data_IF_372636051238
#
_entry.id   IF_372636051238
#
_cell.length_a   1.000
_cell.length_b   1.000
_cell.length_c   1.000
_cell.angle_alpha   90.00
_cell.angle_beta   90.00
_cell.angle_gamma   90.00
#
_symmetry.space_group_name_H-M   'P 1'
#
loop_
_entity.id
_entity.type
_entity.pdbx_description
1 polymer ?
#
# COMPACT_ATOMS: atom_id res chain seq x y z
N UNK A 1 -8.17 4.12 -15.64
CA UNK A 1 -7.33 3.14 -16.32
C UNK A 1 -7.40 2.06 -14.96
N UNK A 2 -7.19 1.00 -15.50
CA UNK A 2 -7.05 0.10 -14.34
C UNK A 2 -6.06 -1.02 -15.15
N UNK A 3 -5.38 -1.39 -13.40
CA UNK A 3 -4.23 -2.55 -14.00
C UNK A 3 -4.98 -4.17 -13.76
N UNK A 4 -4.42 -4.82 -14.17
CA UNK A 4 -4.53 -6.40 -14.40
C UNK A 4 -3.79 -7.23 -13.88
N UNK A 5 -3.94 -8.38 -12.77
CA UNK A 5 -2.49 -9.19 -12.32
C UNK A 5 -2.51 -10.27 -13.58
N UNK A 6 -2.83 -10.89 -14.23
CA UNK A 6 -2.57 -11.51 -14.99
C UNK A 6 -2.51 -13.17 -14.12
N UNK A 7 -3.12 -13.47 -13.63
CA UNK A 7 -3.18 -15.13 -12.53
C UNK A 7 -4.63 -15.44 -12.72
N UNK A 8 -5.32 -16.22 -11.54
CA UNK A 8 -5.96 -17.26 -10.99
C UNK A 8 -7.20 -15.90 -10.34
N UNK A 9 -6.53 -14.48 -10.75
CA UNK A 9 -7.61 -13.24 -9.22
C UNK A 9 -8.23 -13.17 -10.45
N UNK A 10 -9.35 -12.61 -9.46
CA UNK A 10 -10.83 -11.91 -10.41
C UNK A 10 -10.11 -10.62 -10.96
N UNK A 11 -9.33 -9.68 -10.34
CA UNK A 11 -9.40 -8.96 -10.85
C UNK A 11 -8.51 -8.98 -12.42
N UNK A 12 -8.07 -9.67 -12.92
CA UNK A 12 -7.57 -10.10 -14.30
C UNK A 12 -8.95 -9.96 -15.19
N UNK A 13 -10.43 -9.99 -14.64
CA UNK A 13 -11.66 -9.41 -15.52
C UNK A 13 -11.73 -8.06 -15.44
N UNK A 14 -11.67 -7.32 -14.29
CA UNK A 14 -12.29 -6.13 -13.81
C UNK A 14 -12.29 -4.76 -15.30
N UNK A 15 -11.41 -5.08 -16.28
CA UNK A 15 -11.52 -4.63 -17.48
C UNK A 15 -12.45 -4.90 -18.48
N UNK A 16 -12.75 -5.92 -18.05
CA UNK A 16 -13.91 -6.49 -19.26
C UNK A 16 -15.23 -6.42 -18.69
N UNK A 17 -15.32 -6.39 -16.71
CA UNK A 17 -16.57 -6.20 -16.36
C UNK A 17 -16.41 -4.35 -16.40
N UNK A 18 -16.01 -3.70 -16.55
CA UNK A 18 -15.41 -2.35 -16.55
C UNK A 18 -16.45 -1.91 -18.28
N UNK A 19 -15.89 -2.32 -19.09
CA UNK A 19 -16.18 -2.28 -20.32
C UNK A 19 -17.95 -2.44 -20.58
N UNK A 20 -18.19 -3.36 -20.14
CA UNK A 20 -19.71 -4.02 -19.94
C UNK A 20 -20.40 -2.80 -19.32
N UNK A 21 -19.77 -2.38 -18.03
CA UNK A 21 -20.73 -1.88 -17.53
C UNK A 21 -20.61 -0.80 -17.98
N UNK A 22 -19.91 0.27 -19.06
CA UNK A 22 -20.29 1.44 -19.55
C UNK A 22 -20.80 0.98 -20.84
N UNK A 23 -20.56 -0.28 -21.23
CA UNK A 23 -21.56 -0.55 -22.69
C UNK A 23 -23.56 -0.73 -22.43
N UNK A 24 -23.23 -1.51 -21.17
CA UNK A 24 -25.06 -1.25 -20.54
C UNK A 24 -25.37 0.10 -20.28
N UNK A 25 -24.68 0.94 -19.66
CA UNK A 25 -25.11 2.25 -19.35
C UNK A 25 -24.91 3.31 -20.57
N UNK A 26 -24.40 2.87 -21.85
CA UNK A 26 -24.66 3.92 -23.28
C UNK A 26 -23.24 4.62 -23.14
N UNK A 27 -22.40 4.16 -22.70
CA UNK A 27 -21.32 4.89 -22.32
C UNK A 27 -20.31 4.36 -23.38
N UNK A 28 -20.77 4.14 -24.39
CA UNK A 28 -19.73 3.01 -25.69
C UNK A 28 -18.97 3.87 -26.34
N UNK A 29 -18.23 5.28 -26.37
CA UNK A 29 -17.07 6.40 -26.62
C UNK A 29 -16.27 6.67 -25.66
N UNK A 30 -16.60 5.71 -24.19
CA UNK A 30 -15.48 5.37 -23.73
C UNK A 30 -14.42 4.98 -23.25
N UNK A 31 -13.17 5.09 -23.74
CA UNK A 31 -11.93 4.36 -23.85
C UNK A 31 -11.59 3.67 -22.54
N UNK A 32 -11.09 2.41 -22.48
CA UNK A 32 -10.94 1.58 -20.92
C UNK A 32 -9.29 1.30 -21.30
N UNK A 33 -8.59 2.16 -20.93
CA UNK A 33 -6.79 1.76 -20.85
C UNK A 33 -6.81 0.66 -19.41
N UNK A 34 -5.83 -0.26 -20.13
CA UNK A 34 -5.71 -1.54 -19.16
C UNK A 34 -3.50 -1.15 -19.25
N UNK A 35 -3.24 -0.93 -17.83
CA UNK A 35 -1.97 -0.73 -17.45
C UNK A 35 -1.77 -2.58 -17.42
N UNK A 36 -1.23 -3.02 -18.04
CA UNK A 36 -1.34 -5.08 -18.28
C UNK A 36 0.25 -5.42 -18.67
N UNK A 37 1.26 -5.84 -17.72
CA UNK A 37 2.32 -6.39 -18.09
C UNK A 37 2.81 -7.58 -18.63
N UNK A 38 1.22 -8.01 -18.69
CA UNK A 38 0.97 -9.95 -19.24
C UNK A 38 0.57 -9.91 -20.64
N UNK A 39 0.52 -8.57 -21.48
CA UNK A 39 -0.34 -9.11 -22.51
C UNK A 39 -1.67 -9.44 -22.44
N UNK A 40 -2.52 -9.30 -21.46
CA UNK A 40 -3.71 -9.92 -21.93
C UNK A 40 -4.97 -9.51 -22.54
N UNK A 41 -5.11 -8.35 -22.35
CA UNK A 41 -5.18 -7.62 -23.44
C UNK A 41 -4.72 -6.60 -24.53
N UNK A 42 -5.16 -7.52 -25.98
CA UNK A 42 -4.79 -7.26 -26.91
C UNK A 42 -5.00 -6.41 -27.54
N UNK A 43 -6.39 -5.68 -27.37
CA UNK A 43 -6.95 -4.14 -27.32
C UNK A 43 -6.52 -3.43 -26.89
N UNK A 44 -5.31 -3.08 -26.13
CA UNK A 44 -4.78 -2.16 -25.42
C UNK A 44 -3.85 -1.17 -26.05
N UNK A 45 -4.55 -0.27 -26.19
CA UNK A 45 -3.32 0.90 -27.19
C UNK A 45 -2.42 1.71 -26.34
N UNK A 46 -2.47 1.10 -25.22
CA UNK A 46 -1.62 2.19 -24.09
C UNK A 46 -0.53 1.68 -23.68
N UNK A 47 0.66 2.39 -24.18
CA UNK A 47 2.31 1.72 -23.84
C UNK A 47 2.96 3.03 -23.17
N UNK A 48 3.28 2.58 -22.50
CA UNK A 48 4.76 3.18 -21.26
C UNK A 48 6.05 3.20 -22.80
N UNK A 49 6.18 4.59 -22.71
CA UNK A 49 7.88 4.54 -23.03
C UNK A 49 8.73 3.96 -21.94
N UNK A 50 9.94 3.71 -22.16
CA UNK A 50 11.36 3.73 -21.15
C UNK A 50 10.95 4.54 -20.26
N UNK A 51 10.91 5.96 -20.55
CA UNK A 51 11.18 7.43 -19.81
C UNK A 51 9.63 7.37 -18.78
N UNK A 52 8.43 6.82 -19.65
CA UNK A 52 7.19 6.56 -18.75
C UNK A 52 7.18 5.78 -17.36
N UNK A 53 7.79 4.71 -17.60
CA UNK A 53 8.19 3.94 -16.39
C UNK A 53 8.89 4.29 -15.45
N UNK A 54 10.34 4.50 -15.99
CA UNK A 54 11.26 5.46 -14.93
C UNK A 54 10.22 6.44 -14.39
N UNK A 55 9.51 7.62 -15.18
CA UNK A 55 8.85 8.54 -14.19
C UNK A 55 7.49 7.79 -13.11
N UNK A 56 6.78 6.59 -13.55
CA UNK A 56 6.32 6.31 -12.97
C UNK A 56 6.75 5.02 -11.50
N UNK A 57 7.66 4.89 -11.90
CA UNK A 57 8.65 4.47 -10.53
C UNK A 57 8.98 5.31 -9.66
N UNK A 58 9.65 6.66 -9.96
CA UNK A 58 9.81 7.24 -9.12
C UNK A 58 8.75 8.49 -8.96
N UNK A 59 7.63 8.59 -9.33
CA UNK A 59 6.11 9.11 -9.03
C UNK A 59 5.62 8.20 -7.72
N UNK A 60 6.01 6.29 -7.47
CA UNK A 60 5.74 5.64 -7.00
C UNK A 60 6.23 5.83 -5.11
N UNK A 61 7.92 6.48 -5.46
CA UNK A 61 8.72 6.65 -4.38
C UNK A 61 8.28 7.77 -3.82
N UNK A 62 8.14 8.66 -4.42
CA UNK A 62 7.19 10.34 -4.13
C UNK A 62 5.77 10.25 -3.20
N UNK A 63 5.06 9.30 -3.92
CA UNK A 63 3.39 8.96 -3.10
C UNK A 63 3.72 8.17 -2.10
N UNK A 64 4.43 7.04 -1.81
CA UNK A 64 4.87 6.41 -0.82
C UNK A 64 5.72 7.32 0.44
N UNK A 65 6.48 8.45 0.22
CA UNK A 65 6.93 9.28 1.42
C UNK A 65 5.92 10.28 1.42
N UNK A 66 5.34 10.64 0.85
CA UNK A 66 4.37 11.37 0.88
C UNK A 66 2.75 10.96 2.12
N UNK A 67 2.68 9.79 1.48
CA UNK A 67 1.48 9.03 1.85
C UNK A 67 2.22 9.07 3.81
N UNK A 68 2.79 8.35 3.56
CA UNK A 68 4.06 7.67 5.35
C UNK A 68 3.24 8.94 6.25
N UNK A 69 4.07 10.41 5.50
CA UNK A 69 4.55 11.50 6.12
C UNK A 69 3.23 12.33 6.43
N UNK A 70 2.48 12.33 5.45
CA UNK A 70 1.08 12.67 5.93
C UNK A 70 0.11 12.36 6.83
N UNK A 71 0.21 10.90 7.29
CA UNK A 71 -0.70 10.29 8.02
C UNK A 71 0.10 10.18 9.36
N UNK A 72 1.01 10.40 9.42
CA UNK A 72 2.15 10.45 10.51
C UNK A 72 1.43 12.19 11.63
N UNK A 73 1.40 12.92 9.91
CA UNK A 73 1.37 14.50 10.41
C UNK A 73 -0.24 14.59 10.63
N UNK A 74 -1.22 14.08 10.26
CA UNK A 74 -2.54 14.82 10.13
C UNK A 74 -3.25 14.23 11.56
N UNK A 75 -2.63 13.01 12.31
CA UNK A 75 -2.98 12.63 13.45
C UNK A 75 -2.56 13.34 14.60
N UNK A 76 -1.97 13.98 14.04
CA UNK A 76 -1.13 15.31 15.36
C UNK A 76 -1.50 16.61 15.07
N UNK A 77 -1.36 17.19 14.06
CA UNK A 77 -1.97 18.58 13.80
C UNK A 77 -2.58 19.67 14.40
N UNK A 78 -2.42 20.49 15.14
CA UNK A 78 -3.05 21.68 15.64
C UNK A 78 -4.21 21.92 15.11
N UNK A 79 -4.07 22.54 13.65
CA UNK A 79 -5.08 22.75 13.14
C UNK A 79 -5.12 22.00 11.89
N UNK A 80 -6.60 22.11 11.96
CA UNK A 80 -7.07 20.73 11.14
C UNK A 80 -7.01 21.44 9.60
N UNK A 81 -6.36 20.46 8.89
CA UNK A 81 -6.25 21.03 7.23
C UNK A 81 -4.72 21.34 6.46
N UNK A 82 -4.02 21.84 7.72
CA UNK A 82 -2.22 21.93 7.73
C UNK A 82 -2.16 21.12 6.80
N UNK A 83 -1.54 19.75 7.26
CA UNK A 83 -1.05 18.40 6.80
C UNK A 83 -1.79 18.25 5.38
N UNK A 84 -2.80 18.54 4.97
CA UNK A 84 -3.51 18.23 3.79
C UNK A 84 -3.05 19.36 2.39
N UNK A 85 -3.39 20.69 3.07
CA UNK A 85 -2.64 21.58 2.29
C UNK A 85 -1.11 21.53 1.88
N UNK A 86 -0.18 21.39 2.50
CA UNK A 86 1.18 21.17 2.16
C UNK A 86 1.25 19.26 1.55
N UNK A 87 0.11 18.36 1.72
CA UNK A 87 0.05 17.60 0.88
C UNK A 87 -0.23 17.82 -0.76
N UNK A 88 -1.23 18.59 -0.84
CA UNK A 88 -1.61 19.40 -2.00
C UNK A 88 -0.41 20.03 -2.69
N UNK A 89 0.17 20.60 -1.98
CA UNK A 89 1.48 21.66 -2.75
C UNK A 89 2.28 20.67 -3.45
N UNK A 90 2.67 19.37 -2.36
CA UNK A 90 3.63 18.28 -2.92
C UNK A 90 2.75 17.99 -4.27
N UNK A 91 1.63 17.44 -4.21
CA UNK A 91 1.64 16.61 -5.01
C UNK A 91 1.30 17.64 -6.86
N UNK A 92 0.90 18.76 -6.29
CA UNK A 92 0.50 19.64 -7.71
C UNK A 92 2.16 19.88 -8.19
N UNK A 93 3.28 20.32 -7.61
CA UNK A 93 4.77 20.97 -7.73
C UNK A 93 5.15 19.68 -8.05
N UNK A 94 4.95 18.43 -7.91
CA UNK A 94 6.15 16.85 -8.48
C UNK A 94 5.20 16.81 -9.68
N UNK A 95 3.69 16.68 -9.99
CA UNK A 95 3.05 16.73 -10.94
C UNK A 95 3.85 17.55 -12.17
N UNK A 96 4.14 18.50 -12.01
CA UNK A 96 4.02 19.85 -12.87
C UNK A 96 6.18 19.61 -13.36
N UNK A 97 6.84 18.72 -12.49
CA UNK A 97 8.09 18.36 -12.72
C UNK A 97 8.23 16.81 -13.43
N UNK A 98 7.10 15.98 -13.20
CA UNK A 98 7.06 14.49 -14.10
C UNK A 98 8.03 14.74 -15.56
N UNK A 99 8.66 14.14 -15.68
CA UNK A 99 9.23 14.28 -17.40
C UNK A 99 10.01 15.32 -17.87
N UNK A 100 10.04 16.35 -16.94
CA UNK A 100 10.93 17.99 -16.85
C UNK A 100 12.70 17.14 -16.27
N UNK A 101 12.70 17.04 -15.10
CA UNK A 101 14.00 16.62 -14.22
C UNK A 101 14.18 16.48 -12.60
N UNK A 102 12.87 15.51 -12.33
CA UNK A 102 12.91 15.14 -11.22
C UNK A 102 13.90 14.20 -10.50
N UNK A 103 14.76 13.86 -10.88
CA UNK A 103 14.66 12.79 -10.03
C UNK A 103 16.64 12.89 -9.90
N UNK A 104 17.62 14.13 -10.33
CA UNK A 104 18.78 13.88 -9.91
C UNK A 104 18.74 14.50 -8.24
N UNK A 105 17.97 15.03 -7.94
CA UNK A 105 17.98 15.66 -6.19
C UNK A 105 17.25 14.65 -5.49
N UNK A 106 17.08 13.50 -5.63
CA UNK A 106 15.75 12.28 -5.34
C UNK A 106 15.89 12.96 -3.11
N UNK A 107 17.23 12.37 -2.58
CA UNK A 107 17.63 13.16 -1.32
C UNK A 107 17.10 14.25 -1.05
N UNK A 108 17.64 15.56 -1.72
CA UNK A 108 17.20 16.41 -1.60
C UNK A 108 15.89 16.84 -1.54
N UNK A 109 15.16 16.76 -2.62
CA UNK A 109 13.62 16.49 -1.84
C UNK A 109 13.03 15.98 -1.00
N UNK A 110 13.08 14.59 -0.73
CA UNK A 110 12.62 14.08 0.35
C UNK A 110 12.94 15.00 1.46
N UNK A 111 14.15 15.59 1.86
CA UNK A 111 14.69 16.46 2.96
C UNK A 111 13.34 17.51 3.00
N UNK A 112 13.25 18.09 1.95
CA UNK A 112 12.13 19.41 1.26
C UNK A 112 10.85 18.77 2.17
N UNK A 113 10.37 17.80 1.13
CA UNK A 113 9.04 17.30 1.87
C UNK A 113 8.95 17.41 3.17
N UNK A 114 9.72 16.50 3.82
CA UNK A 114 9.94 16.41 5.47
C UNK A 114 10.08 17.39 6.19
N UNK A 115 10.89 18.47 6.06
CA UNK A 115 11.14 19.55 6.77
C UNK A 115 9.67 20.54 6.65
N UNK A 116 9.05 20.31 5.16
CA UNK A 116 7.76 21.09 5.21
C UNK A 116 6.81 20.77 6.15
N UNK A 117 6.78 19.58 6.47
CA UNK A 117 5.47 18.84 7.05
C UNK A 117 6.30 18.99 8.78
N UNK A 118 7.40 19.19 9.25
CA UNK A 118 7.95 19.06 9.92
C UNK A 118 7.69 21.17 10.76
N UNK A 119 7.03 21.67 9.61
CA UNK A 119 6.42 23.18 10.00
C UNK A 119 5.56 23.46 10.73
N UNK A 120 4.40 22.05 10.50
CA UNK A 120 3.39 21.87 11.13
C UNK A 120 3.03 21.94 12.40
N UNK A 121 2.20 22.87 13.14
CA UNK A 121 2.28 22.48 14.76
C UNK A 121 1.60 21.33 15.29
N UNK A 122 1.99 20.53 16.38
CA UNK A 122 1.72 19.17 16.00
C UNK A 122 1.52 19.04 18.11
N UNK A 123 0.13 18.46 18.42
CA UNK A 123 0.21 18.53 19.83
C UNK A 123 0.53 16.50 19.83
N UNK A 124 1.89 16.30 20.42
CA UNK A 124 2.37 15.37 20.60
C UNK A 124 2.20 14.93 22.40
N UNK A 125 1.41 15.77 23.02
CA UNK A 125 0.90 15.65 24.74
C UNK A 125 -0.05 14.16 24.71
N UNK A 126 -0.75 13.58 23.92
CA UNK A 126 -1.45 12.77 23.41
C UNK A 126 -1.05 11.52 22.63
N UNK A 127 -0.30 10.01 23.00
CA UNK A 127 -0.51 9.65 21.85
C UNK A 127 -1.41 8.97 21.40
N UNK A 128 -1.25 8.79 19.69
CA UNK A 128 -2.62 8.13 19.30
C UNK A 128 -2.85 6.51 19.31
N UNK A 129 -3.63 5.94 19.20
CA UNK A 129 -3.83 4.53 18.79
C UNK A 129 -3.24 4.66 17.04
N UNK A 130 -2.80 3.91 16.93
CA UNK A 130 -2.56 3.33 15.56
C UNK A 130 -3.26 2.37 14.83
N UNK A 131 -3.35 2.48 13.75
CA UNK A 131 -4.23 1.74 13.05
C UNK A 131 -3.59 1.06 11.96
N UNK A 132 -2.93 -0.46 11.82
CA UNK A 132 -2.41 -0.78 10.36
C UNK A 132 -3.49 -0.86 9.27
N UNK A 133 -3.31 -0.53 7.99
CA UNK A 133 -3.75 -0.96 6.65
C UNK A 133 -3.97 -2.31 5.74
N UNK A 134 -3.89 -2.90 5.42
CA UNK A 134 -4.01 -4.55 5.29
C UNK A 134 -4.39 -4.52 4.38
N UNK A 135 -4.09 -5.33 2.93
CA UNK A 135 -5.59 -5.56 1.79
C UNK A 135 -4.91 -5.79 0.42
N UNK A 136 -6.33 -5.74 -0.36
CA UNK A 136 -6.27 -5.46 -1.68
C UNK A 136 -6.01 -4.45 -2.14
N UNK A 137 -4.68 -4.27 -2.78
CA UNK A 137 -4.18 -3.18 -3.95
C UNK A 137 -5.20 -2.05 -3.85
N UNK A 138 -6.26 -2.46 -4.43
CA UNK A 138 -7.30 -1.18 -4.93
C UNK A 138 -7.73 -1.14 -3.69
N UNK A 139 -8.44 -1.65 -2.67
CA UNK A 139 -9.22 -1.46 -1.21
C UNK A 139 -8.59 -0.82 -0.48
N UNK A 140 -6.79 -1.24 -0.35
CA UNK A 140 -6.27 -0.48 0.29
C UNK A 140 -5.99 0.83 0.25
N UNK A 141 -6.01 1.00 -1.32
CA UNK A 141 -5.40 2.70 -1.58
C UNK A 141 -6.31 3.41 -2.09
N UNK A 142 -7.58 2.93 -2.49
CA UNK A 142 -8.89 3.42 -3.49
C UNK A 142 -9.90 4.37 -2.35
N UNK A 143 -9.98 5.45 -1.88
CA UNK A 143 -11.36 5.86 -0.92
C UNK A 143 -12.54 5.36 -1.77
N UNK A 144 -12.84 5.09 -2.93
CA UNK A 144 -14.06 4.80 -3.33
C UNK A 144 -14.03 3.25 -3.32
N UNK A 145 -12.95 2.58 -3.13
CA UNK A 145 -12.99 1.25 -2.86
C UNK A 145 -13.64 0.52 -1.52
N UNK A 146 -12.89 1.82 -0.82
CA UNK A 146 -12.87 1.18 1.05
C UNK A 146 -13.81 1.80 1.66
N UNK A 147 -14.70 2.73 0.76
CA UNK A 147 -15.84 3.86 2.07
C UNK A 147 -14.80 4.66 2.57
N UNK A 148 -13.83 5.49 1.89
CA UNK A 148 -12.65 6.39 2.96
C UNK A 148 -12.12 5.95 3.91
N UNK A 149 -12.02 4.61 4.54
CA UNK A 149 -11.43 4.26 5.61
C UNK A 149 -10.49 5.01 6.49
N UNK A 150 -9.52 5.54 5.04
CA UNK A 150 -8.53 6.67 5.65
C UNK A 150 -8.67 7.80 6.72
N UNK A 151 -9.50 8.09 5.37
CA UNK A 151 -10.83 9.46 6.06
C UNK A 151 -11.33 9.31 7.82
N UNK A 152 -12.85 8.13 7.51
CA UNK A 152 -13.22 7.35 8.75
C UNK A 152 -12.27 7.33 10.36
N UNK A 153 -10.73 6.56 10.09
CA UNK A 153 -9.75 6.37 10.79
C UNK A 153 -9.53 7.79 11.14
N UNK A 154 -9.14 9.18 10.79
CA UNK A 154 -8.98 10.11 11.14
C UNK A 154 -9.71 10.76 12.01
N UNK A 155 -10.94 10.63 11.50
CA UNK A 155 -12.25 11.33 11.91
C UNK A 155 -12.47 10.52 13.49
N UNK A 156 -12.03 9.17 14.08
CA UNK A 156 -11.76 8.57 15.09
C UNK A 156 -10.45 8.88 16.30
N UNK A 157 -9.83 9.62 15.44
CA UNK A 157 -8.93 10.85 16.48
C UNK A 157 -7.39 9.45 15.92
N UNK A 158 -7.54 8.54 15.12
CA UNK A 158 -5.83 7.41 15.34
C UNK A 158 -5.97 8.42 14.18
N UNK A 159 -3.98 7.05 14.70
CA UNK A 159 -3.08 7.67 13.24
C UNK A 159 -3.10 5.94 11.95
N UNK A 160 -3.66 6.39 11.15
CA UNK A 160 -3.65 5.19 10.02
C UNK A 160 -2.50 5.61 9.60
N UNK A 161 -1.51 3.63 9.30
CA UNK A 161 -0.34 3.67 8.86
C UNK A 161 -0.71 2.60 7.62
N UNK A 162 0.06 3.22 6.33
CA UNK A 162 -0.24 2.44 5.19
C UNK A 162 0.95 1.92 4.82
N UNK A 163 1.44 0.80 4.56
CA UNK A 163 2.27 0.00 3.81
C UNK A 163 2.51 0.92 2.33
N UNK A 164 4.02 0.95 1.74
CA UNK A 164 4.17 1.46 0.50
C UNK A 164 3.73 0.71 -1.13
N UNK A 165 3.26 1.50 -1.65
CA UNK A 165 2.68 0.75 -2.85
C UNK A 165 3.91 0.34 -3.96
N UNK A 166 5.54 0.86 -3.17
CA UNK A 166 6.48 0.13 -3.49
C UNK A 166 6.86 -1.48 -3.34
N UNK A 167 6.31 -1.67 -2.09
CA UNK A 167 6.76 -3.13 -1.63
C UNK A 167 5.64 -4.02 -2.45
N UNK A 168 4.56 -3.41 -3.07
CA UNK A 168 4.13 -4.61 -3.88
C UNK A 168 4.32 -4.32 -5.22
N UNK A 169 5.09 -3.46 -5.52
CA UNK A 169 6.03 -3.63 -7.40
C UNK A 169 7.21 -4.48 -7.16
N UNK A 170 8.06 -4.65 -5.86
CA UNK A 170 9.19 -5.07 -5.40
C UNK A 170 8.12 -6.88 -5.11
N UNK A 171 7.29 -6.91 -4.45
CA UNK A 171 6.67 -7.88 -4.51
C UNK A 171 6.51 -8.92 -5.61
N UNK A 172 6.16 -8.38 -6.77
CA UNK A 172 6.19 -8.91 -8.12
C UNK A 172 6.85 -9.10 -8.75
N UNK A 173 8.36 -8.01 -8.72
CA UNK A 173 9.20 -8.20 -9.51
C UNK A 173 10.09 -9.67 -8.62
N UNK A 174 9.86 -9.61 -7.66
CA UNK A 174 10.56 -10.83 -6.88
C UNK A 174 10.03 -12.31 -6.97
N UNK A 175 8.72 -12.21 -7.43
CA UNK A 175 8.56 -13.69 -7.92
C UNK A 175 8.88 -14.18 -8.98
N UNK A 176 9.36 -13.31 -9.54
CA UNK A 176 9.99 -14.01 -11.16
C UNK A 176 11.80 -14.60 -10.41
N UNK A 177 12.18 -13.79 -9.30
CA UNK A 177 13.12 -14.23 -8.79
C UNK A 177 13.13 -15.78 -8.02
N UNK A 178 12.15 -16.03 -6.88
CA UNK A 178 11.89 -16.94 -6.43
C UNK A 178 11.38 -18.09 -7.52
N UNK A 179 10.49 -17.79 -8.64
CA UNK A 179 10.73 -18.67 -9.47
C UNK A 179 11.83 -19.59 -9.91
N UNK A 180 12.60 -18.72 -9.90
CA UNK A 180 14.03 -20.05 -10.25
C UNK A 180 14.22 -20.74 -9.37
N UNK A 181 13.85 -20.49 -7.93
CA UNK A 181 14.55 -21.23 -7.10
C UNK A 181 12.99 -22.46 -6.94
N UNK A 182 12.19 -22.15 -7.37
CA UNK A 182 11.09 -23.38 -7.24
C UNK A 182 11.45 -24.05 -8.46
N UNK A 183 11.04 -23.09 -10.04
CA UNK A 183 10.99 -24.28 -11.21
C UNK A 183 12.53 -24.50 -11.77
N UNK A 184 13.81 -24.08 -11.46
CA UNK A 184 14.65 -24.05 -11.86
C UNK A 184 14.83 -22.75 -13.07
N UNK A 185 14.09 -22.42 -13.46
CA UNK A 185 13.70 -21.01 -14.30
C UNK A 185 15.05 -20.96 -14.39
N UNK A 186 15.88 -21.00 -16.08
CA UNK A 186 17.32 -20.09 -16.45
C UNK A 186 17.09 -19.42 -17.32
N UNK A 187 17.33 -18.05 -17.57
CA UNK A 187 17.80 -16.83 -18.17
C UNK A 187 17.74 -16.02 -17.90
N UNK A 188 18.10 -14.90 -19.09
CA UNK A 188 18.67 -13.55 -18.88
C UNK A 188 17.95 -12.92 -18.36
N UNK A 189 16.31 -13.06 -18.27
CA UNK A 189 15.42 -11.70 -17.93
C UNK A 189 15.58 -11.93 -16.39
N UNK A 190 16.21 -13.11 -15.64
CA UNK A 190 16.41 -13.54 -14.59
C UNK A 190 17.49 -12.63 -13.64
N UNK A 191 18.43 -12.05 -14.13
CA UNK A 191 19.35 -11.75 -14.20
C UNK A 191 19.06 -10.32 -14.33
N UNK A 192 18.32 -9.93 -15.38
CA UNK A 192 17.84 -8.57 -15.30
C UNK A 192 16.59 -8.35 -14.46
N UNK A 193 16.09 -9.13 -13.67
CA UNK A 193 14.90 -8.76 -12.48
C UNK A 193 15.69 -8.69 -11.39
N UNK A 194 16.91 -9.39 -11.17
CA UNK A 194 17.71 -9.09 -9.94
C UNK A 194 18.25 -7.83 -10.04
N UNK A 195 18.69 -7.51 -11.32
CA UNK A 195 19.17 -6.23 -10.88
C UNK A 195 18.09 -5.10 -10.71
N UNK A 196 17.05 -5.17 -11.58
CA UNK A 196 16.23 -4.51 -11.14
C UNK A 196 15.64 -4.45 -10.40
N UNK A 197 15.60 -5.26 -9.41
CA UNK A 197 14.89 -5.24 -7.92
C UNK A 197 16.26 -4.35 -6.66
N UNK A 198 17.25 -4.94 -6.90
CA UNK A 198 18.36 -4.33 -6.09
C UNK A 198 18.63 -2.73 -6.21
N UNK A 199 18.26 -2.21 -7.46
CA UNK A 199 18.12 -1.02 -7.89
C UNK A 199 17.25 -0.27 -6.90
N UNK A 200 15.92 -0.81 -6.82
CA UNK A 200 14.50 -0.64 -6.67
C UNK A 200 14.67 -0.63 -5.06
N UNK A 201 15.46 -1.70 -4.56
CA UNK A 201 15.61 -1.75 -3.12
C UNK A 201 16.62 -1.09 -2.39
N UNK A 202 17.65 -0.40 -3.40
CA UNK A 202 18.45 0.55 -2.99
C UNK A 202 17.65 2.12 -2.80
N UNK A 203 17.02 2.59 -3.64
CA UNK A 203 15.72 3.42 -4.07
C UNK A 203 15.20 3.59 -2.45
N UNK A 204 14.69 2.64 -2.38
CA UNK A 204 13.70 2.26 -1.34
C UNK A 204 14.58 3.09 0.21
N UNK A 205 15.89 2.30 0.29
CA UNK A 205 16.80 2.52 1.20
C UNK A 205 17.38 3.84 1.80
N UNK A 206 17.38 4.62 0.50
CA UNK A 206 17.52 5.83 0.04
C UNK A 206 16.74 6.74 0.80
N UNK A 207 15.45 6.65 0.58
CA UNK A 207 14.35 6.82 0.83
C UNK A 207 14.74 6.96 2.60
N UNK A 208 14.12 5.84 3.41
CA UNK A 208 14.29 5.17 4.64
C UNK A 208 15.04 5.48 5.43
N UNK A 209 16.65 5.86 4.74
CA UNK A 209 17.74 6.52 5.33
C UNK A 209 17.58 7.97 5.26
N UNK A 210 16.44 8.74 4.73
CA UNK A 210 16.98 10.24 4.55
C UNK A 210 15.25 10.25 6.22
N UNK A 211 14.47 9.59 6.15
CA UNK A 211 13.02 9.94 6.86
C UNK A 211 13.97 9.35 8.27
N UNK A 212 15.08 8.39 8.48
CA UNK A 212 15.20 8.05 10.07
C UNK A 212 16.32 9.65 10.39
N UNK A 213 17.12 10.24 9.58
CA UNK A 213 17.43 11.66 10.20
C UNK A 213 16.69 12.54 10.90
N UNK A 214 15.28 12.30 11.10
CA UNK A 214 14.17 13.01 11.67
C UNK A 214 13.29 12.01 12.60
N UNK A 215 13.68 12.22 13.98
CA UNK A 215 13.32 11.59 14.99
C UNK A 215 11.33 11.35 14.94
N UNK A 216 11.07 12.41 14.49
CA UNK A 216 9.70 13.11 14.45
C UNK A 216 8.91 11.80 13.43
N UNK A 217 9.02 11.38 12.57
CA UNK A 217 8.83 10.20 11.80
C UNK A 217 9.50 8.82 11.84
N UNK A 218 8.21 7.70 12.04
CA UNK A 218 8.65 6.33 11.80
C UNK A 218 8.79 6.01 10.52
N UNK A 219 9.86 5.47 9.85
CA UNK A 219 10.07 5.05 8.40
C UNK A 219 9.66 3.82 8.23
N UNK A 220 8.91 3.39 7.23
CA UNK A 220 9.06 1.77 7.09
C UNK A 220 10.21 1.00 7.11
N UNK A 221 9.79 -0.68 7.13
CA UNK A 221 10.58 -1.28 6.77
C UNK A 221 11.26 -1.65 5.73
N UNK A 222 12.50 -2.08 5.61
CA UNK A 222 12.98 -2.38 4.41
C UNK A 222 12.83 -3.48 3.45
N UNK A 223 11.78 -3.35 2.18
CA UNK A 223 11.24 -4.99 1.53
C UNK A 223 12.18 -6.29 1.91
N UNK A 224 13.66 -6.32 2.17
CA UNK A 224 13.86 -7.10 2.33
C UNK A 224 14.33 -8.02 3.73
N UNK A 225 14.03 -7.25 4.42
CA UNK A 225 13.35 -7.37 6.44
C UNK A 225 12.38 -8.11 6.16
N UNK A 226 10.81 -7.36 5.30
CA UNK A 226 9.70 -7.28 5.23
C UNK A 226 9.56 -9.30 4.64
N UNK A 227 9.99 -9.36 3.46
CA UNK A 227 10.47 -11.04 2.97
C UNK A 227 10.79 -12.16 4.62
N UNK A 228 11.43 -11.42 5.49
CA UNK A 228 12.18 -12.24 5.85
C UNK A 228 10.87 -12.51 7.71
N UNK A 229 10.36 -11.90 7.80
CA UNK A 229 8.78 -11.98 8.59
C UNK A 229 7.95 -12.77 8.17
N UNK A 230 7.78 -13.45 6.93
CA UNK A 230 6.95 -14.99 6.60
C UNK A 230 7.36 -15.53 7.34
N UNK A 231 9.09 -15.78 7.84
CA UNK A 231 9.74 -17.20 7.77
C UNK A 231 8.99 -17.84 9.35
N UNK A 232 8.45 -18.97 9.14
CA UNK A 232 7.45 -19.34 10.12
C UNK A 232 5.90 -19.38 9.99
N UNK A 233 5.68 -18.64 9.01
CA UNK A 233 4.02 -18.09 8.84
C UNK A 233 3.82 -19.40 7.79
N UNK A 234 4.34 -18.92 6.30
CA UNK A 234 4.09 -19.05 5.07
C UNK A 234 5.22 -19.05 3.93
N UNK A 235 5.34 -19.70 3.07
CA UNK A 235 6.53 -19.70 2.31
C UNK A 235 5.88 -18.94 1.03
N UNK A 236 7.09 -18.23 0.24
CA UNK A 236 6.87 -17.59 -0.77
C UNK A 236 6.59 -17.86 -2.12
N UNK A 237 6.11 -18.99 -2.33
CA UNK A 237 6.00 -19.72 -3.12
C UNK A 237 3.66 -19.49 -3.06
N UNK A 238 3.71 -19.15 -2.15
CA UNK A 238 1.79 -18.35 -2.25
C UNK A 238 2.35 -16.93 -2.55
N UNK A 239 1.75 -16.80 -3.86
CA UNK A 239 2.07 -15.22 -4.83
C UNK A 239 0.75 -15.25 -5.41
N UNK A 240 -0.33 -15.84 -5.57
CA UNK A 240 -1.14 -15.00 -6.32
C UNK A 240 -2.08 -13.94 -5.52
N UNK A 241 -2.36 -12.72 -6.31
CA UNK A 241 -2.52 -11.58 -6.19
C UNK A 241 -1.57 -10.97 -5.46
N UNK A 242 -1.45 -10.31 -3.98
CA UNK A 242 -0.65 -10.22 -3.38
C UNK A 242 0.16 -10.66 -2.23
N UNK A 243 -0.47 -12.29 -2.27
CA UNK A 243 0.33 -13.54 -1.69
C UNK A 243 0.84 -12.89 -0.84
N UNK A 244 1.66 -13.58 -0.13
CA UNK A 244 2.54 -13.35 1.45
C UNK A 244 2.56 -12.38 1.64
N UNK A 245 3.19 -11.08 0.68
CA UNK A 245 2.87 -9.67 1.44
C UNK A 245 2.17 -9.45 2.40
N UNK A 246 0.54 -9.58 2.34
CA UNK A 246 -0.73 -9.89 3.11
C UNK A 246 0.21 -9.83 4.33
N UNK A 247 0.18 -11.63 4.90
CA UNK A 247 0.97 -11.62 6.01
C UNK A 247 2.12 -10.84 6.43
N UNK A 248 3.22 -10.55 5.63
CA UNK A 248 4.18 -9.86 5.87
C UNK A 248 4.00 -8.72 6.23
N UNK A 249 3.20 -7.98 5.57
CA UNK A 249 2.54 -6.05 6.11
C UNK A 249 1.76 -6.69 7.33
N UNK A 250 1.18 -7.46 8.02
CA UNK A 250 0.37 -7.85 9.12
C UNK A 250 1.74 -7.43 10.18
N UNK A 251 2.87 -9.07 9.77
CA UNK A 251 4.02 -8.66 10.47
C UNK A 251 4.62 -7.82 11.30
N UNK A 252 5.11 -6.70 9.58
CA UNK A 252 5.65 -5.48 9.98
C UNK A 252 4.63 -4.49 10.58
N UNK A 253 3.60 -4.43 10.95
CA UNK A 253 3.29 -3.37 11.33
C UNK A 253 2.90 -3.83 12.96
N UNK A 254 3.28 -5.50 13.30
CA UNK A 254 3.45 -5.87 14.87
C UNK A 254 4.60 -5.52 15.46
N UNK A 255 5.36 -5.52 14.73
CA UNK A 255 6.90 -5.48 14.85
C UNK A 255 7.48 -3.53 14.78
N UNK A 256 6.69 -3.03 14.46
CA UNK A 256 6.54 -1.44 14.69
C UNK A 256 5.79 -0.87 15.33
N UNK A 257 4.85 -1.80 16.31
CA UNK A 257 4.42 -1.44 17.71
C UNK A 257 3.27 -0.85 17.16
N UNK A 258 2.78 -1.51 15.50
CA UNK A 258 1.35 -0.76 15.51
C UNK A 258 0.26 -2.19 15.83
N UNK A 259 -0.03 -2.85 16.98
CA UNK A 259 -1.22 -3.45 16.90
C UNK A 259 -2.48 -3.95 16.25
N UNK A 260 -3.07 -2.99 16.44
CA UNK A 260 -4.46 -2.74 15.44
C UNK A 260 -4.42 -2.77 13.92
N UNK A 261 -5.15 -3.45 13.35
CA UNK A 261 -4.47 -3.89 11.95
C UNK A 261 -6.05 -4.26 11.27
N UNK A 262 -6.61 -3.48 10.42
CA UNK A 262 -7.79 -3.96 9.67
C UNK A 262 -7.15 -4.41 8.30
N UNK A 263 -7.34 -5.75 7.94
CA UNK A 263 -7.34 -5.95 6.46
C UNK A 263 -8.57 -5.28 5.53
N UNK A 264 -8.30 -4.70 4.74
CA UNK A 264 -9.35 -4.34 4.31
C UNK A 264 -9.28 -5.50 2.48
N UNK A 265 -10.61 -5.79 2.53
CA UNK A 265 -10.83 -6.65 1.03
C UNK A 265 -11.61 -6.78 0.75
N UNK A 266 -12.34 -6.75 -0.71
CA UNK A 266 -13.74 -7.18 -1.57
C UNK A 266 -13.97 -8.16 -1.12
N UNK A 267 -15.57 -8.62 -0.96
CA UNK A 267 -15.79 -9.62 -0.68
C UNK A 267 -15.76 -11.06 -2.11
N UNK A 268 -15.14 -12.14 -0.99
CA UNK A 268 -14.61 -13.36 -2.35
C UNK A 268 -13.16 -13.12 -2.64
N UNK A 269 -12.28 -12.44 -1.97
CA UNK A 269 -11.39 -12.77 -2.92
C UNK A 269 -10.54 -13.38 -1.91
N UNK A 270 -9.79 -14.12 -3.04
CA UNK A 270 -9.28 -15.27 -2.84
C UNK A 270 -8.08 -14.91 -1.62
N UNK A 271 -6.62 -14.63 -2.40
CA UNK A 271 -5.60 -14.37 -1.34
C UNK A 271 -6.03 -13.52 -0.21
N UNK A 272 -6.61 -12.41 0.14
CA UNK A 272 -7.39 -11.63 1.10
C UNK A 272 -8.22 -12.66 2.07
N UNK A 273 -8.81 -13.83 2.07
CA UNK A 273 -9.75 -14.79 2.88
C UNK A 273 -8.50 -15.85 3.23
N UNK A 274 -7.71 -16.31 2.20
CA UNK A 274 -6.80 -17.52 2.58
C UNK A 274 -5.36 -16.77 3.43
N UNK A 275 -4.74 -15.96 2.65
CA UNK A 275 -3.35 -15.64 3.05
C UNK A 275 -3.33 -14.15 3.90
N UNK A 276 -4.21 -13.20 4.28
CA UNK A 276 -4.75 -12.25 5.24
C UNK A 276 -5.81 -12.48 6.38
N UNK A 277 -6.93 -13.17 6.07
CA UNK A 277 -8.06 -13.56 6.97
C UNK A 277 -7.05 -14.87 7.67
N UNK A 278 -7.23 -15.89 6.33
CA UNK A 278 -6.87 -17.42 7.11
C UNK A 278 -6.10 -17.46 8.23
N UNK A 279 -4.78 -16.10 8.17
CA UNK A 279 -3.57 -16.25 8.96
C UNK A 279 -3.87 -15.80 9.94
N UNK A 280 -4.63 -14.69 10.24
CA UNK A 280 -4.70 -13.91 11.55
C UNK A 280 -5.02 -14.70 12.64
N UNK A 281 -5.09 -16.38 13.12
CA UNK A 281 -5.22 -17.02 14.49
C UNK A 281 -3.71 -17.12 14.29
N UNK A 282 -2.94 -17.57 13.46
CA UNK A 282 -1.29 -18.21 13.41
C UNK A 282 -0.75 -16.67 13.89
N UNK A 283 -0.71 -15.72 13.22
CA UNK A 283 -0.52 -14.50 13.97
C UNK A 283 -0.49 -14.15 15.60
N UNK A 284 -1.96 -14.16 15.92
CA UNK A 284 -2.45 -14.00 17.37
C UNK A 284 -1.93 -14.97 18.10
N UNK A 285 -1.63 -16.31 17.96
CA UNK A 285 -0.84 -17.33 18.83
C UNK A 285 0.55 -16.97 18.92
N UNK A 286 1.44 -16.08 17.93
CA UNK A 286 1.99 -15.66 18.68
C UNK A 286 2.48 -13.95 18.89
N UNK A 287 1.84 -13.52 18.47
CA UNK A 287 1.64 -12.17 18.87
C UNK A 287 0.17 -11.47 19.96
N UNK A 288 -0.33 -12.22 20.99
CA UNK A 288 -1.34 -11.90 21.70
C UNK A 288 -2.35 -10.51 21.67
N UNK A 289 -0.90 -9.49 21.41
CA UNK A 289 -1.37 -8.21 21.67
C UNK A 289 -2.37 -7.72 20.75
N UNK A 290 -2.00 -8.53 18.96
CA UNK A 290 -2.48 -7.97 17.95
C UNK A 290 -3.76 -8.37 17.61
N UNK A 291 -4.56 -6.91 17.54
CA UNK A 291 -5.69 -7.02 16.98
C UNK A 291 -6.07 -6.77 15.75
N UNK A 292 -6.67 -7.81 15.20
CA UNK A 292 -6.46 -8.35 13.67
C UNK A 292 -8.22 -8.30 13.49
N UNK A 293 -8.49 -7.18 12.58
CA UNK A 293 -10.42 -7.27 12.26
C UNK A 293 -9.77 -7.82 10.35
N UNK A 294 -10.95 -8.55 9.78
CA UNK A 294 -11.08 -8.52 8.12
C UNK A 294 -12.32 -7.60 7.79
N UNK A 295 -12.61 -6.68 7.10
CA UNK A 295 -13.71 -6.16 6.64
C UNK A 295 -13.85 -6.35 5.36
N UNK A 296 -14.82 -6.89 4.67
CA UNK A 296 -15.32 -7.17 3.25
C UNK A 296 -16.00 -5.87 3.15
N UNK A 297 -15.15 -5.39 2.15
CA UNK A 297 -15.90 -3.93 0.87
C UNK A 297 -16.87 -5.34 -0.48
N UNK A 298 -17.78 -4.51 -0.44
CA UNK A 298 -19.12 -5.39 -1.16
C UNK A 298 -19.87 -4.19 -1.56
N UNK A 299 -20.04 -3.51 -2.87
CA UNK A 299 -21.09 -2.70 -3.53
C UNK A 299 -22.51 -2.46 -2.60
N UNK A 300 -22.95 -4.02 -2.29
CA UNK A 300 -24.32 -4.19 -1.82
C UNK A 300 -24.00 -4.31 -0.49
N UNK A 301 -22.66 -4.34 0.24
CA UNK A 301 -22.71 -4.54 1.80
C UNK A 301 -23.22 -2.81 2.34
N UNK A 302 -23.95 -2.78 4.01
CA UNK A 302 -23.83 -1.51 4.13
C UNK A 302 -22.40 -1.29 4.77
N UNK A 303 -22.45 0.27 4.24
CA UNK A 303 -21.25 0.93 5.17
C UNK A 303 -21.17 0.84 7.16
N UNK A 304 -22.43 0.86 7.45
CA UNK A 304 -22.37 0.48 8.75
C UNK A 304 -21.93 -0.23 9.61
N UNK A 305 -22.09 -1.48 8.92
CA UNK A 305 -21.67 -2.94 9.38
C UNK A 305 -19.98 -2.68 9.46
N UNK A 306 -19.74 -2.21 8.15
CA UNK A 306 -17.95 -2.21 7.93
C UNK A 306 -17.47 -1.30 9.22
N UNK A 307 -18.00 0.16 9.88
CA UNK A 307 -17.89 1.06 10.37
C UNK A 307 -17.73 0.51 11.97
N UNK A 308 -18.74 -0.38 12.27
CA UNK A 308 -19.45 -1.16 13.58
C UNK A 308 -17.83 -1.74 13.99
N UNK A 309 -17.59 -2.76 12.88
CA UNK A 309 -16.34 -3.54 12.91
C UNK A 309 -15.03 -3.09 13.56
N UNK A 310 -14.62 -1.72 12.72
CA UNK A 310 -13.59 -1.18 12.79
C UNK A 310 -13.81 -0.63 13.96
N UNK A 311 -15.17 0.21 14.52
CA UNK A 311 -15.20 0.87 15.99
C UNK A 311 -15.16 -0.06 17.08
N UNK A 312 -15.56 -1.85 16.77
CA UNK A 312 -15.40 -2.63 18.25
C UNK A 312 -13.90 -2.66 18.23
N UNK A 313 -13.51 -2.72 17.07
CA UNK A 313 -11.85 -2.82 17.11
C UNK A 313 -11.12 -1.78 17.85
N UNK A 314 -11.48 -0.68 17.46
CA UNK A 314 -10.82 0.62 18.30
C UNK A 314 -11.56 0.98 19.53
N UNK A 315 -12.01 0.65 20.04
CA UNK A 315 -13.10 0.34 21.72
C UNK A 315 -12.29 -0.28 22.45
N UNK A 316 -11.98 -1.58 21.52
CA UNK A 316 -11.25 -2.62 22.77
C UNK A 316 -9.42 -2.44 22.45
N UNK A 317 -9.12 -1.57 21.55
CA UNK A 317 -7.98 -0.77 21.68
C UNK A 317 -7.65 0.41 22.67
N UNK A 318 -8.58 0.85 22.63
CA UNK A 318 -8.78 2.33 23.83
C UNK A 318 -8.53 1.33 25.57
N UNK A 319 -9.45 0.60 24.98
CA UNK A 319 -9.39 -0.34 26.77
C UNK A 319 -8.05 -0.66 27.18
N UNK A 320 -7.65 -1.27 26.56
CA UNK A 320 -5.99 -1.53 26.39
C UNK A 320 -5.17 -0.59 26.92
N UNK A 321 -5.53 0.48 26.34
CA UNK A 321 -4.71 1.41 26.47
C UNK A 321 -4.83 2.35 27.99
N UNK A 322 -5.81 2.57 28.76
CA UNK A 322 -6.02 2.69 29.75
C UNK A 322 -5.49 1.85 30.72
N UNK A 323 -5.52 0.79 31.14
CA UNK A 323 -4.61 -0.37 31.99
C UNK A 323 -2.98 -0.51 31.80
#
# INVERSE_FOLDING_TARGET
MLTQTGGGCRASNYIHLLRKALEINGFHKVKVLSLNFEGLDKKNEFSLSFKGYFNLFYSILYGDLLMSIYHQSVAYEENPGDSKSILAYWKEKLISEVGKKPFKKLKENYKKIIEHFLTIPKNLSKKKIRVGIVGEIYMKYSPLGNNHLTDYLEKEGVEAVNTGLLDFLLFNLYDTIFDRKIYGRKGLKYYFIKYVVGYIEKKQKEMIDVIKQYKSFIPPSPFAKVREMTKGYLGHGVKMGEGWLLTAEMLEFIEMGVKNIVCAQPFGCLPNHIIAKGMIRKIKDNHPEANIIAVDYDPGASSVNQENRIRLMLENARMLATE
#
